data_IF_202872483028
#
_entry.id   IF_202872483028
#
_cell.length_a   1.000
_cell.length_b   1.000
_cell.length_c   1.000
_cell.angle_alpha   90.00
_cell.angle_beta   90.00
_cell.angle_gamma   90.00
#
_symmetry.space_group_name_H-M   'P 1'
#
loop_
_entity.id
_entity.type
_entity.pdbx_description
1 polymer ?
#
# COMPACT_ATOMS: atom_id res chain seq x y z
N UNK A 1 2.22 39.84 -0.63
CA UNK A 1 2.88 38.44 -1.14
C UNK A 1 3.23 37.64 -0.60
N UNK A 2 3.77 37.78 0.62
CA UNK A 2 4.08 36.77 1.48
C UNK A 2 3.01 36.18 2.83
N UNK A 3 1.97 37.35 2.78
CA UNK A 3 0.68 36.30 3.45
C UNK A 3 -0.03 35.22 2.98
N UNK A 4 -0.04 35.04 1.49
CA UNK A 4 -0.25 33.43 1.29
C UNK A 4 0.27 32.53 0.88
N UNK A 5 1.59 32.15 0.96
CA UNK A 5 2.11 31.24 0.95
C UNK A 5 2.38 30.64 2.48
N UNK A 6 1.97 31.52 3.70
CA UNK A 6 1.62 30.92 4.72
C UNK A 6 0.67 30.02 5.10
N UNK A 7 -0.52 30.71 4.41
CA UNK A 7 -1.40 29.72 4.88
C UNK A 7 -1.85 28.47 3.75
N UNK A 8 -1.34 28.18 2.36
CA UNK A 8 -1.01 26.79 1.58
C UNK A 8 -0.37 25.82 2.51
N UNK A 9 0.79 26.50 3.51
CA UNK A 9 1.60 25.52 4.59
C UNK A 9 0.21 24.95 5.81
N UNK A 10 -0.72 25.89 5.85
CA UNK A 10 -1.53 25.44 7.10
C UNK A 10 -2.26 24.50 6.76
N UNK A 11 -2.77 24.53 5.83
CA UNK A 11 -3.74 23.70 5.16
C UNK A 11 -3.72 22.31 4.86
N UNK A 12 -1.85 22.41 3.94
CA UNK A 12 -1.30 21.02 3.44
C UNK A 12 -0.72 20.46 5.23
N UNK A 13 -0.76 21.25 5.93
CA UNK A 13 -0.32 20.68 7.70
C UNK A 13 -1.35 19.47 7.99
N UNK A 14 -2.56 20.45 8.06
CA UNK A 14 -3.82 20.15 8.63
C UNK A 14 -4.05 19.24 8.46
N UNK A 15 -4.03 18.99 6.44
CA UNK A 15 -4.70 17.60 5.89
C UNK A 15 -3.34 16.27 6.15
N UNK A 16 -2.04 17.03 6.52
CA UNK A 16 -1.12 15.40 6.69
C UNK A 16 -1.67 15.34 8.11
N UNK A 17 -1.56 16.00 9.37
CA UNK A 17 -2.88 16.09 10.47
C UNK A 17 -3.79 14.69 10.21
N UNK A 18 -4.48 14.54 9.35
CA UNK A 18 -5.84 13.81 9.77
C UNK A 18 -5.56 12.68 8.63
N UNK A 19 -4.61 12.65 7.43
CA UNK A 19 -3.85 11.48 6.34
C UNK A 19 -3.35 10.59 6.86
N UNK A 20 -3.41 9.35 6.78
CA UNK A 20 -2.01 8.57 6.44
C UNK A 20 -0.59 9.16 6.63
N UNK A 21 -0.68 10.66 6.23
CA UNK A 21 0.60 11.40 5.83
C UNK A 21 1.32 11.95 6.98
N UNK A 22 -0.02 11.60 7.93
CA UNK A 22 0.89 12.44 8.97
C UNK A 22 1.26 11.30 10.29
N UNK A 23 1.04 9.84 9.81
CA UNK A 23 1.72 8.67 10.44
C UNK A 23 3.53 9.25 10.26
N UNK A 24 4.36 8.65 11.45
CA UNK A 24 5.80 9.02 11.21
C UNK A 24 6.42 8.15 10.69
N UNK A 25 7.14 8.14 9.34
CA UNK A 25 7.75 7.38 8.59
C UNK A 25 8.90 6.09 9.10
N UNK A 26 8.58 5.05 8.81
CA UNK A 26 8.96 3.97 9.23
C UNK A 26 10.74 3.79 9.73
N UNK A 27 11.32 3.63 10.62
CA UNK A 27 12.52 3.72 11.06
C UNK A 27 13.29 2.32 10.49
N UNK A 28 14.11 1.93 10.12
CA UNK A 28 14.80 0.30 9.75
C UNK A 28 14.43 -0.29 10.13
N UNK A 29 14.79 -0.58 11.82
CA UNK A 29 14.24 -1.43 12.54
C UNK A 29 12.83 -1.44 12.51
N UNK A 30 11.90 -0.87 12.59
CA UNK A 30 10.53 -0.93 11.88
C UNK A 30 10.16 -1.84 10.38
N UNK A 31 10.97 -1.93 9.56
CA UNK A 31 11.10 -2.74 8.60
C UNK A 31 11.17 -3.55 8.21
N UNK A 32 12.38 -4.34 9.14
CA UNK A 32 13.07 -5.63 9.58
C UNK A 32 11.69 -6.53 10.13
N UNK A 33 10.83 -7.00 9.78
CA UNK A 33 9.81 -7.76 10.54
C UNK A 33 10.19 -8.84 9.76
N UNK A 34 10.01 -9.74 11.19
CA UNK A 34 9.64 -11.16 11.22
C UNK A 34 8.91 -12.15 10.01
N UNK A 35 7.95 -11.02 9.67
CA UNK A 35 6.82 -11.95 8.52
C UNK A 35 7.12 -11.37 7.03
N UNK A 36 8.40 -11.32 6.60
CA UNK A 36 9.00 -11.53 4.98
C UNK A 36 7.90 -12.07 4.39
N UNK A 37 7.32 -11.63 3.46
CA UNK A 37 6.26 -12.48 2.79
C UNK A 37 7.26 -12.85 1.30
N UNK A 38 6.90 -13.88 1.27
CA UNK A 38 7.54 -15.12 -0.28
C UNK A 38 7.09 -14.66 -1.03
N UNK A 39 8.16 -15.36 -2.20
CA UNK A 39 7.60 -15.39 -3.38
C UNK A 39 6.20 -16.00 -4.02
N UNK A 40 6.27 -16.98 -2.92
CA UNK A 40 4.68 -17.54 -3.39
C UNK A 40 3.82 -17.47 -2.64
N UNK A 41 3.82 -16.26 -1.43
CA UNK A 41 2.77 -15.31 -1.14
C UNK A 41 2.39 -14.43 -1.92
N UNK A 42 3.23 -13.68 -3.20
CA UNK A 42 2.89 -12.95 -4.21
C UNK A 42 2.13 -13.65 -5.43
N UNK A 43 2.04 -14.82 -5.43
CA UNK A 43 1.73 -15.75 -7.20
C UNK A 43 -0.56 -16.00 -6.63
N UNK A 44 -0.48 -15.15 -7.74
CA UNK A 44 -1.85 -15.55 -8.08
C UNK A 44 -2.53 -16.78 -8.42
N UNK A 45 -2.37 -17.84 -7.97
CA UNK A 45 -3.07 -19.03 -8.96
C UNK A 45 -4.30 -19.26 -9.01
N UNK A 46 -5.14 -19.74 -9.69
CA UNK A 46 -6.52 -20.20 -9.89
C UNK A 46 -6.74 -20.73 -8.84
N UNK A 47 -6.33 -21.60 -8.17
CA UNK A 47 -6.65 -22.12 -6.28
C UNK A 47 -7.14 -20.99 -5.98
N UNK A 48 -5.98 -20.33 -5.75
CA UNK A 48 -6.65 -19.27 -4.64
C UNK A 48 -7.18 -17.70 -4.76
N UNK A 49 -7.69 -17.74 -6.41
CA UNK A 49 -8.82 -17.10 -6.72
C UNK A 49 -10.22 -18.15 -6.38
N UNK A 50 -9.82 -19.22 -6.41
CA UNK A 50 -11.24 -20.21 -6.62
C UNK A 50 -11.70 -20.17 -5.04
N UNK A 51 -10.97 -20.06 -4.13
CA UNK A 51 -11.14 -19.87 -2.31
C UNK A 51 -11.96 -18.62 -1.71
N UNK A 52 -12.21 -17.60 -2.86
CA UNK A 52 -13.32 -16.84 -3.00
C UNK A 52 -14.70 -16.84 -3.50
N UNK A 53 -15.26 -16.78 -2.68
CA UNK A 53 -16.33 -17.07 -3.21
C UNK A 53 -17.68 -16.13 -3.88
N UNK A 54 -16.96 -14.83 -3.75
CA UNK A 54 -17.33 -13.87 -4.15
C UNK A 54 -16.60 -13.38 -5.38
N UNK A 55 -17.45 -13.28 -6.88
CA UNK A 55 -17.31 -12.99 -8.03
C UNK A 55 -16.26 -11.66 -7.93
N UNK A 56 -16.44 -10.93 -7.63
CA UNK A 56 -15.99 -9.23 -7.66
C UNK A 56 -14.55 -9.56 -7.45
N UNK A 57 -14.41 -10.05 -6.38
CA UNK A 57 -12.97 -10.34 -5.48
C UNK A 57 -11.90 -11.43 -6.91
N UNK A 58 -13.08 -12.22 -6.94
CA UNK A 58 -12.41 -13.26 -8.09
C UNK A 58 -11.61 -12.38 -9.61
N UNK A 59 -12.47 -11.69 -9.89
CA UNK A 59 -12.47 -11.04 -10.96
C UNK A 59 -11.27 -9.69 -10.85
N UNK A 60 -11.04 -9.34 -9.46
CA UNK A 60 -10.20 -8.54 -9.25
C UNK A 60 -8.86 -8.86 -9.32
N UNK A 61 -8.67 -10.45 -8.89
CA UNK A 61 -7.71 -11.52 -8.26
C UNK A 61 -7.17 -11.99 -9.89
N UNK A 62 -7.91 -12.01 -10.84
CA UNK A 62 -7.58 -12.27 -11.87
C UNK A 62 -7.05 -11.42 -13.10
N UNK A 63 -7.54 -9.87 -12.32
CA UNK A 63 -6.72 -8.76 -13.74
C UNK A 63 -5.67 -8.62 -13.10
N UNK A 64 -5.16 -8.67 -12.12
CA UNK A 64 -4.16 -8.43 -11.17
C UNK A 64 -2.91 -9.10 -11.59
N UNK A 65 -3.61 -10.43 -11.37
CA UNK A 65 -2.88 -11.17 -11.76
C UNK A 65 -2.08 -11.70 -13.25
N UNK A 66 -2.68 -10.91 -14.10
CA UNK A 66 -2.25 -10.55 -15.52
C UNK A 66 -0.84 -9.58 -15.85
N UNK A 67 -0.78 -8.56 -14.65
CA UNK A 67 0.43 -7.87 -14.40
C UNK A 67 1.67 -8.22 -14.32
N UNK A 68 2.38 -8.16 -14.88
CA UNK A 68 3.98 -9.12 -14.44
C UNK A 68 4.95 -8.00 -13.56
N UNK A 69 5.42 -9.15 -12.52
CA UNK A 69 5.96 -8.79 -11.64
C UNK A 69 7.35 -7.99 -12.05
N UNK A 70 7.81 -7.04 -11.48
CA UNK A 70 8.96 -5.94 -11.61
C UNK A 70 10.74 -6.76 -11.45
N UNK A 71 11.49 -6.79 -12.13
CA UNK A 71 12.26 -7.29 -11.46
C UNK A 71 13.20 -6.08 -10.68
N UNK A 72 14.25 -6.23 -9.98
CA UNK A 72 15.21 -5.14 -8.84
C UNK A 72 15.54 -3.78 -9.29
N UNK A 73 15.76 -3.67 -10.69
CA UNK A 73 16.22 -3.09 -11.80
C UNK A 73 15.11 -1.93 -12.08
N UNK A 74 14.22 -2.84 -12.70
CA UNK A 74 13.04 -2.16 -13.19
C UNK A 74 12.62 -1.06 -11.39
N UNK A 75 12.58 -1.61 -10.85
CA UNK A 75 11.44 -1.24 -9.64
C UNK A 75 12.44 0.03 -9.22
N UNK A 76 13.73 0.07 -9.17
CA UNK A 76 14.54 0.99 -8.59
C UNK A 76 14.54 2.09 -9.84
N UNK A 77 14.56 1.70 -11.05
CA UNK A 77 14.52 2.64 -12.45
C UNK A 77 13.44 3.64 -12.06
N UNK A 78 11.90 2.85 -11.95
CA UNK A 78 10.58 3.35 -11.84
C UNK A 78 10.64 4.60 -10.33
N UNK A 79 11.51 3.62 -9.24
CA UNK A 79 12.04 4.73 -8.73
C UNK A 79 12.67 5.90 -8.46
N UNK A 80 13.18 6.47 -9.26
CA UNK A 80 13.71 7.49 -9.68
C UNK A 80 13.34 8.70 -10.56
N UNK A 81 12.12 7.78 -11.63
CA UNK A 81 11.20 8.41 -12.44
C UNK A 81 10.23 9.13 -11.75
N UNK A 82 9.92 8.35 -10.64
CA UNK A 82 8.78 9.09 -10.04
C UNK A 82 9.38 10.41 -9.02
N UNK A 83 10.70 9.93 -8.19
CA UNK A 83 11.24 11.21 -7.65
C UNK A 83 11.30 12.42 -8.65
N UNK A 84 11.60 12.07 -10.04
CA UNK A 84 11.38 13.23 -11.19
C UNK A 84 10.13 13.44 -11.09
N UNK A 85 9.02 13.15 -11.06
CA UNK A 85 7.60 13.53 -10.79
C UNK A 85 6.62 12.79 -12.19
N UNK A 86 7.70 11.62 -12.52
CA UNK A 86 7.03 10.88 -13.87
C UNK A 86 5.66 10.34 -13.34
N UNK A 87 4.60 10.93 -13.53
CA UNK A 87 3.45 9.89 -13.39
C UNK A 87 3.29 8.48 -13.83
N UNK A 88 3.38 8.21 -15.07
CA UNK A 88 3.24 6.71 -15.70
C UNK A 88 3.79 6.05 -15.25
N UNK A 89 5.71 6.25 -14.67
CA UNK A 89 6.02 5.32 -13.87
C UNK A 89 5.33 5.28 -12.26
N UNK A 90 5.26 6.26 -11.69
CA UNK A 90 4.29 6.15 -10.36
C UNK A 90 3.02 5.01 -10.73
N UNK A 91 2.13 5.15 -11.65
CA UNK A 91 1.20 4.16 -12.24
C UNK A 91 2.28 2.45 -12.33
N UNK A 92 2.98 2.71 -12.57
CA UNK A 92 3.55 1.50 -13.29
C UNK A 92 3.99 0.79 -12.01
N UNK A 93 4.73 0.77 -11.48
CA UNK A 93 4.94 0.88 -9.75
C UNK A 93 4.04 0.51 -8.86
N UNK A 94 2.53 0.93 -8.92
CA UNK A 94 1.55 0.77 -8.08
C UNK A 94 0.63 -0.50 -8.65
N UNK A 95 0.37 -0.64 -10.06
CA UNK A 95 -0.24 -1.35 -10.61
C UNK A 95 0.51 -2.88 -10.47
N UNK A 96 2.42 -2.81 -10.72
CA UNK A 96 2.61 -4.06 -10.12
C UNK A 96 2.80 -4.89 -8.65
N UNK A 97 2.99 -3.55 -7.37
CA UNK A 97 2.46 -3.97 -6.11
C UNK A 97 1.14 -4.50 -5.88
N UNK A 98 0.03 -4.95 -6.48
CA UNK A 98 -1.02 -4.66 -6.14
C UNK A 98 -1.18 -5.90 -5.66
N UNK A 99 -0.64 -7.03 -6.22
CA UNK A 99 -0.50 -8.70 -5.80
C UNK A 99 0.26 -8.26 -4.11
N UNK A 100 0.97 -7.51 -3.71
CA UNK A 100 1.76 -7.43 -2.24
C UNK A 100 0.24 -6.78 -1.32
N UNK A 101 -0.21 -6.03 -1.74
CA UNK A 101 -1.33 -5.65 -0.99
C UNK A 101 -2.46 -6.65 -1.32
N UNK A 102 -2.69 -7.72 -1.94
CA UNK A 102 -3.66 -8.94 -1.56
C UNK A 102 -2.90 -9.53 -0.48
N UNK A 103 -1.93 -10.28 -0.95
CA UNK A 103 -1.02 -10.64 -0.11
C UNK A 103 -1.18 -11.08 1.63
N UNK A 104 -0.68 -9.18 1.99
CA UNK A 104 -1.21 -8.41 2.72
C UNK A 104 -2.55 -8.76 3.88
N UNK A 105 -3.26 -8.20 2.77
CA UNK A 105 -4.94 -7.82 3.19
C UNK A 105 -5.43 -9.91 3.54
N UNK A 106 -5.21 -10.66 3.01
CA UNK A 106 -5.40 -12.20 3.40
C UNK A 106 -5.03 -12.18 4.97
N UNK A 107 -3.96 -11.75 5.18
CA UNK A 107 -3.34 -12.32 6.57
C UNK A 107 -4.59 -11.36 8.14
N UNK A 108 -5.42 -10.17 7.37
CA UNK A 108 -6.04 -9.69 8.18
C UNK A 108 -7.67 -10.13 8.25
N UNK A 109 -7.89 -10.76 7.41
CA UNK A 109 -9.21 -10.92 6.89
C UNK A 109 -9.96 -11.56 7.69
N UNK A 110 -10.97 -11.71 8.15
CA UNK A 110 -12.42 -11.89 8.88
C UNK A 110 -12.36 -11.45 10.31
N UNK A 111 -11.65 -10.53 10.23
CA UNK A 111 -12.12 -8.99 11.58
C UNK A 111 -12.72 -8.01 11.28
N UNK A 112 -13.51 -8.36 10.31
CA UNK A 112 -14.86 -7.22 10.29
C UNK A 112 -15.05 -6.51 9.11
N UNK A 113 -14.03 -5.96 8.26
CA UNK A 113 -13.78 -5.46 6.90
C UNK A 113 -14.17 -6.78 5.88
N UNK A 114 -14.92 -6.23 5.07
CA UNK A 114 -14.58 -7.34 3.54
C UNK A 114 -13.33 -7.27 3.19
N UNK A 115 -12.94 -8.21 2.43
CA UNK A 115 -12.14 -8.33 2.03
C UNK A 115 -11.28 -7.51 1.06
N UNK A 116 -12.42 -6.58 -0.14
CA UNK A 116 -11.94 -5.87 -1.03
C UNK A 116 -12.26 -4.29 -0.38
N UNK A 117 -12.61 -4.06 0.66
CA UNK A 117 -12.56 -2.81 1.55
C UNK A 117 -10.89 -3.07 2.18
N UNK A 118 -10.42 -3.78 2.43
CA UNK A 118 -8.97 -4.37 3.34
C UNK A 118 -7.88 -4.04 1.82
N UNK A 119 -8.39 -4.60 0.63
CA UNK A 119 -7.72 -4.11 -0.83
C UNK A 119 -7.90 -2.75 -0.57
N UNK A 120 -8.49 -2.48 -0.61
CA UNK A 120 -8.55 -0.36 -1.10
C UNK A 120 -7.97 0.25 -0.23
N UNK A 121 -8.38 -0.03 1.09
CA UNK A 121 -7.18 0.46 2.41
C UNK A 121 -6.04 0.35 1.98
N UNK A 122 -5.27 -1.07 1.68
CA UNK A 122 -3.99 -1.50 1.45
C UNK A 122 -3.52 -0.56 0.32
N UNK A 123 -4.26 -0.61 -0.84
CA UNK A 123 -3.72 0.22 -1.88
C UNK A 123 -3.76 1.87 -1.52
N UNK A 124 -4.22 2.64 -0.96
CA UNK A 124 -4.02 3.51 0.07
C UNK A 124 -2.87 3.66 0.26
N UNK A 125 -2.63 2.58 1.77
CA UNK A 125 -0.85 2.84 2.27
C UNK A 125 0.14 2.54 0.79
N UNK A 126 -0.25 1.72 -0.12
CA UNK A 126 0.55 1.43 -1.84
C UNK A 126 1.11 2.89 -1.50
N UNK A 127 -0.11 3.57 -2.29
CA UNK A 127 0.12 4.79 -2.37
C UNK A 127 1.48 5.61 -2.11
N UNK A 128 1.17 5.43 -0.63
CA UNK A 128 2.05 6.42 0.29
C UNK A 128 3.39 5.94 -0.09
N UNK A 129 3.42 4.82 0.01
CA UNK A 129 4.99 4.09 0.08
C UNK A 129 5.41 4.74 -1.42
N UNK A 130 4.37 4.67 -2.82
CA UNK A 130 5.22 4.88 -3.84
C UNK A 130 5.52 6.25 -3.90
N UNK A 131 5.13 6.82 -3.36
CA UNK A 131 5.11 8.71 -2.89
C UNK A 131 6.42 9.04 -1.89
N UNK A 132 6.84 8.03 -1.02
CA UNK A 132 7.89 8.45 -0.18
C UNK A 132 9.06 7.92 -0.38
N UNK A 133 8.98 6.77 -1.08
CA UNK A 133 9.66 6.14 -1.25
C UNK A 133 11.05 6.68 -1.85
N UNK A 134 12.51 6.43 -0.77
CA UNK A 134 13.92 6.84 -1.50
C UNK A 134 14.41 5.73 -1.45
N UNK A 135 14.95 5.71 -2.96
CA UNK A 135 15.69 4.37 -3.46
C UNK A 135 17.26 4.51 -3.15
N UNK A 136 17.66 5.56 -2.59
CA UNK A 136 19.04 5.63 -2.46
C UNK A 136 19.45 5.16 -0.75
N UNK A 137 18.24 4.87 -0.21
CA UNK A 137 18.25 4.47 1.67
C UNK A 137 18.65 2.95 1.95
N UNK A 138 18.06 2.05 0.26
CA UNK A 138 19.07 0.73 0.43
C UNK A 138 18.65 -0.38 0.92
N UNK A 139 16.99 -0.12 1.08
CA UNK A 139 16.06 -0.88 1.44
C UNK A 139 15.04 -1.28 0.16
N UNK A 140 14.94 -2.87 -0.17
CA UNK A 140 13.41 -3.16 -1.25
C UNK A 140 12.56 -2.14 -1.08
N UNK A 141 11.69 -1.52 -2.21
CA UNK A 141 10.64 -1.20 -2.42
C UNK A 141 9.66 -1.92 -1.47
N UNK A 142 9.24 -3.38 -1.65
CA UNK A 142 8.38 -4.19 -1.11
C UNK A 142 8.44 -4.21 0.39
N UNK A 143 9.84 -4.09 0.44
CA UNK A 143 9.94 -4.17 2.30
C UNK A 143 9.23 -2.77 3.09
N UNK A 144 9.76 -1.91 2.25
CA UNK A 144 9.03 -0.36 2.70
C UNK A 144 7.76 -0.41 2.66
N UNK A 145 6.94 -0.56 1.58
CA UNK A 145 5.66 -0.74 0.72
C UNK A 145 4.63 -1.57 1.69
N UNK A 146 5.58 -2.67 2.57
CA UNK A 146 4.61 -3.58 3.26
C UNK A 146 4.31 -3.04 4.40
N UNK A 147 5.43 -2.00 5.27
CA UNK A 147 4.62 -1.50 6.27
C UNK A 147 3.87 -0.29 6.30
N UNK A 148 3.92 0.50 5.35
CA UNK A 148 2.50 1.26 4.91
C UNK A 148 1.22 0.83 4.45
N UNK A 149 1.42 -0.67 3.79
CA UNK A 149 0.01 -1.24 3.83
C UNK A 149 -0.74 -1.48 5.14
N UNK A 150 0.34 -2.53 5.52
CA UNK A 150 -0.01 -2.88 7.16
C UNK A 150 -0.51 -1.87 7.77
N UNK A 151 0.47 -0.55 7.65
CA UNK A 151 -0.43 0.78 9.12
C UNK A 151 -1.98 1.10 8.11
N UNK A 152 -1.84 1.13 7.12
CA UNK A 152 -2.99 1.30 6.46
C UNK A 152 -4.30 0.40 6.91
N UNK A 153 -4.25 -1.04 6.57
CA UNK A 153 -5.56 -1.77 6.74
C UNK A 153 -5.64 -2.11 8.55
N UNK A 154 -4.37 -2.11 9.27
CA UNK A 154 -4.66 -2.33 10.95
C UNK A 154 -5.80 -0.78 11.50
N UNK A 155 -4.99 0.10 10.45
CA UNK A 155 -5.78 1.35 11.13
C UNK A 155 -7.42 1.52 10.94
N UNK A 156 -7.49 1.30 9.58
CA UNK A 156 -8.90 0.78 9.22
C UNK A 156 -9.78 -0.39 10.08
N UNK A 157 -9.20 -1.68 10.12
CA UNK A 157 -9.84 -2.12 11.34
C UNK A 157 -9.87 -1.63 12.19
N UNK A 158 -9.37 -1.08 13.38
CA UNK A 158 -9.38 0.17 14.14
C UNK A 158 -10.19 0.84 14.22
N UNK A 159 -10.74 1.73 13.00
CA UNK A 159 -11.65 2.47 12.87
C UNK A 159 -13.02 2.15 12.96
N UNK A 160 -13.38 0.75 12.11
CA UNK A 160 -14.28 0.45 12.24
C UNK A 160 -14.62 -0.56 13.27
N UNK A 161 -13.74 -1.04 14.17
CA UNK A 161 -14.23 -1.15 15.34
C UNK A 161 -14.54 -0.53 16.67
N UNK A 162 -13.79 0.89 16.29
CA UNK A 162 -14.46 1.63 17.49
C UNK A 162 -15.66 2.14 16.88
N UNK A 163 -16.24 2.56 15.39
CA UNK A 163 -17.66 2.67 15.15
C UNK A 163 -18.24 1.67 15.34
N UNK A 164 -18.26 0.34 15.40
CA UNK A 164 -19.25 -0.72 15.75
C UNK A 164 -19.75 -0.38 17.64
N UNK A 165 -18.36 -0.58 18.45
CA UNK A 165 -18.28 -0.19 19.76
C UNK A 165 -19.87 1.41 20.38
N UNK A 166 -19.99 2.19 19.28
CA UNK A 166 -20.50 3.33 19.49
C UNK A 166 -22.28 3.13 18.86
N UNK A 167 -22.64 1.79 18.38
CA UNK A 167 -23.60 1.61 17.83
C UNK A 167 -24.37 0.52 18.87
#
# INVERSE_FOLDING_TARGET
MEKDNNKINEEEDLLNAFSLDGAPEPEYDDLVSEDDLTDEDLEITAENVDQFSDDSVRLYLREIGKIPLLSNEEEVDLAYRIVKGEKKAKDKMVEANMRLVVSIAKRYSGRGLDFLDLIQEGNTGLLRAVEKFDPDKGFKFSTYATWWIRQAITRAIADQASTSCNA
#
